data_IF_499908908024
#
_entry.id   IF_499908908024
#
_cell.length_a   1.000
_cell.length_b   1.000
_cell.length_c   1.000
_cell.angle_alpha   90.00
_cell.angle_beta   90.00
_cell.angle_gamma   90.00
#
_symmetry.space_group_name_H-M   'P 1'
#
loop_
_entity.id
_entity.type
_entity.pdbx_description
1 polymer ?
#
# COMPACT_ATOMS: atom_id res chain seq x y z
N UNK A 1 5.84 1.79 44.82
CA UNK A 1 4.58 0.22 43.91
C UNK A 1 4.60 0.72 42.46
N UNK A 2 5.52 0.17 41.68
CA UNK A 2 5.39 0.33 40.16
C UNK A 2 4.79 0.23 39.39
N UNK A 3 3.39 1.58 38.96
CA UNK A 3 2.95 1.69 37.34
C UNK A 3 2.43 0.99 36.46
N UNK A 4 1.00 1.05 36.98
CA UNK A 4 0.42 0.25 35.86
C UNK A 4 0.09 0.88 34.60
N UNK A 5 1.55 0.93 33.78
CA UNK A 5 1.33 1.21 32.18
C UNK A 5 0.50 0.83 31.29
N UNK A 6 -0.52 1.95 31.16
CA UNK A 6 -0.90 1.61 29.80
C UNK A 6 -1.60 0.91 29.37
N UNK A 7 -2.85 0.94 29.32
CA UNK A 7 -3.55 0.14 28.66
C UNK A 7 -4.16 0.24 27.46
N UNK A 8 -3.34 0.39 26.11
CA UNK A 8 -4.21 0.31 24.75
C UNK A 8 -5.05 -1.24 24.91
N UNK A 9 -5.89 -0.77 24.38
CA UNK A 9 -6.56 -2.25 23.48
C UNK A 9 -5.58 -3.16 23.10
N UNK A 10 -4.76 -4.54 24.12
CA UNK A 10 -3.62 -4.99 23.30
C UNK A 10 -4.48 -6.15 22.28
N UNK A 11 -4.56 -5.61 20.80
CA UNK A 11 -4.42 -6.49 19.87
C UNK A 11 -3.49 -7.50 19.96
N UNK A 12 -3.94 -8.68 20.14
CA UNK A 12 -3.45 -10.00 19.90
C UNK A 12 -2.64 -9.80 18.83
N UNK A 13 -1.18 -10.82 19.02
CA UNK A 13 -0.42 -11.20 18.25
C UNK A 13 -1.52 -11.86 16.82
N UNK A 14 -2.17 -12.51 16.83
CA UNK A 14 -2.56 -12.86 15.61
C UNK A 14 -3.50 -12.02 15.00
N UNK A 15 -4.07 -10.81 15.66
CA UNK A 15 -4.99 -10.03 15.17
C UNK A 15 -3.84 -8.78 14.16
N UNK A 16 -2.67 -8.79 15.00
CA UNK A 16 -1.64 -7.78 14.44
C UNK A 16 -1.09 -8.32 12.34
N UNK A 17 -1.13 -9.80 13.12
CA UNK A 17 -0.61 -10.66 11.89
C UNK A 17 -1.47 -10.91 10.94
N UNK A 18 -2.86 -10.82 10.80
CA UNK A 18 -4.17 -10.41 10.06
C UNK A 18 -3.95 -9.10 9.39
N UNK A 19 -3.96 -7.66 10.22
CA UNK A 19 -3.80 -6.50 9.84
C UNK A 19 -3.00 -6.33 8.81
N UNK A 20 -2.13 -6.98 8.92
CA UNK A 20 -0.52 -6.66 7.85
C UNK A 20 -0.70 -7.52 6.93
N UNK A 21 -1.13 -9.06 6.87
CA UNK A 21 -1.53 -9.78 5.95
C UNK A 21 -2.43 -9.04 4.77
N UNK A 22 -3.92 -8.43 5.72
CA UNK A 22 -4.58 -7.32 4.65
C UNK A 22 -4.06 -6.22 3.98
N UNK A 23 -2.90 -5.23 4.25
CA UNK A 23 -2.39 -4.43 4.39
C UNK A 23 -1.41 -4.63 2.73
N UNK A 24 -1.18 -5.89 2.89
CA UNK A 24 -0.61 -6.65 2.02
C UNK A 24 -1.11 -6.88 0.29
N UNK A 25 -2.80 -6.86 0.53
CA UNK A 25 -3.76 -7.53 -0.40
C UNK A 25 -4.21 -8.85 -0.22
N UNK A 26 -4.10 -9.37 1.00
CA UNK A 26 -4.60 -11.07 0.72
C UNK A 26 -6.24 -10.87 1.32
N UNK A 27 -6.82 -11.22 0.47
CA UNK A 27 -8.06 -11.81 0.90
C UNK A 27 -8.13 -12.14 2.72
N UNK A 28 -9.67 -11.87 3.12
CA UNK A 28 -9.97 -11.44 4.69
C UNK A 28 -9.75 -13.04 5.11
N UNK A 29 -10.12 -14.18 4.38
CA UNK A 29 -10.16 -15.68 4.55
C UNK A 29 -8.80 -16.01 4.48
N UNK A 30 -7.74 -15.70 3.57
CA UNK A 30 -6.20 -15.85 3.86
C UNK A 30 -5.38 -14.97 4.61
N UNK A 31 -5.76 -14.00 4.91
CA UNK A 31 -5.05 -13.11 6.14
C UNK A 31 -5.46 -14.02 7.81
N UNK A 32 -6.75 -14.09 7.81
CA UNK A 32 -6.96 -15.15 8.53
C UNK A 32 -6.31 -16.76 9.15
N UNK A 33 -6.36 -17.23 7.87
CA UNK A 33 -5.30 -18.35 7.94
C UNK A 33 -3.87 -18.15 7.91
N UNK A 34 -3.11 -16.84 7.37
CA UNK A 34 -1.80 -16.75 7.86
C UNK A 34 -1.92 -15.99 9.07
N UNK A 35 -3.03 -15.36 9.71
CA UNK A 35 -2.79 -15.29 11.03
C UNK A 35 -2.78 -16.32 12.65
N UNK A 36 -3.07 -17.57 11.74
CA UNK A 36 -3.50 -18.63 13.22
C UNK A 36 -4.31 -18.99 13.15
N UNK A 37 -5.30 -18.51 12.14
CA UNK A 37 -7.05 -19.24 12.18
C UNK A 37 -7.19 -20.35 11.53
N UNK A 38 -8.35 -21.35 12.39
CA UNK A 38 -8.55 -22.31 11.26
C UNK A 38 -9.03 -22.49 9.89
N UNK A 39 -8.70 -23.19 9.04
CA UNK A 39 -9.14 -22.62 7.30
C UNK A 39 -10.85 -22.46 7.37
N UNK A 40 -11.17 -23.62 8.01
CA UNK A 40 -12.78 -23.79 8.29
C UNK A 40 -13.61 -22.38 8.91
N UNK A 41 -13.22 -22.15 9.60
CA UNK A 41 -13.44 -20.78 10.56
C UNK A 41 -12.85 -19.14 10.00
N UNK A 42 -11.96 -19.38 9.60
CA UNK A 42 -10.70 -18.27 8.90
C UNK A 42 -11.97 -17.03 8.17
N UNK A 43 -12.95 -17.39 7.40
CA UNK A 43 -13.98 -16.35 6.68
C UNK A 43 -14.91 -15.88 7.78
N UNK A 44 -15.33 -17.10 8.96
CA UNK A 44 -16.04 -16.24 10.24
C UNK A 44 -15.56 -14.90 11.18
N UNK A 45 -14.22 -15.47 11.38
CA UNK A 45 -13.33 -14.96 11.92
C UNK A 45 -12.81 -13.52 11.32
N UNK A 46 -12.59 -13.79 10.22
CA UNK A 46 -12.57 -12.90 9.11
C UNK A 46 -13.55 -11.62 9.36
N UNK A 47 -14.12 -11.64 9.21
CA UNK A 47 -15.83 -11.17 8.74
C UNK A 47 -16.13 -10.08 10.59
N UNK A 48 -15.78 -11.00 11.78
CA UNK A 48 -15.78 -10.52 12.78
C UNK A 48 -14.91 -9.97 13.06
N UNK A 49 -13.58 -9.74 12.93
CA UNK A 49 -12.17 -9.18 13.25
C UNK A 49 -12.55 -7.71 12.25
N UNK A 50 -12.71 -7.81 10.94
CA UNK A 50 -13.20 -6.68 10.11
C UNK A 50 -14.09 -5.67 10.74
N UNK A 51 -15.13 -6.14 11.69
CA UNK A 51 -16.04 -5.08 12.90
C UNK A 51 -15.91 -4.79 13.43
N UNK A 52 -14.44 -5.52 13.92
CA UNK A 52 -13.87 -4.26 15.47
C UNK A 52 -13.57 -3.37 15.14
N UNK A 53 -13.63 -2.52 15.71
CA UNK A 53 -12.61 -1.04 15.73
C UNK A 53 -11.43 -0.90 15.74
N UNK A 54 -10.94 -1.68 16.71
CA UNK A 54 -9.74 -1.90 17.22
C UNK A 54 -8.48 -2.18 15.80
N UNK A 55 -9.24 -3.01 15.05
CA UNK A 55 -8.92 -3.88 13.96
C UNK A 55 -8.59 -2.78 12.29
N UNK A 56 -9.97 -2.13 12.56
CA UNK A 56 -10.03 -0.96 11.50
C UNK A 56 -9.21 0.24 11.86
N UNK A 57 -8.93 0.31 13.52
CA UNK A 57 -7.77 1.40 13.52
C UNK A 57 -6.27 0.79 13.00
N UNK A 58 -6.03 -0.22 13.42
CA UNK A 58 -4.62 -0.78 13.49
C UNK A 58 -4.54 -0.88 12.24
N UNK A 59 -5.71 -1.31 10.76
CA UNK A 59 -5.68 -1.45 9.88
C UNK A 59 -5.28 0.02 8.82
N UNK A 60 -6.20 1.22 9.29
CA UNK A 60 -5.82 2.08 8.85
C UNK A 60 -4.25 3.27 9.80
N UNK A 61 -3.87 2.60 10.27
CA UNK A 61 -2.79 2.92 10.55
C UNK A 61 -1.83 2.55 9.84
N UNK A 62 -1.67 0.96 9.72
CA UNK A 62 -0.72 0.43 8.68
C UNK A 62 -0.01 0.84 7.15
N UNK A 63 -2.16 1.20 6.86
CA UNK A 63 -2.22 1.58 5.56
C UNK A 63 -1.72 3.14 5.29
N UNK A 64 -1.28 3.96 6.73
CA UNK A 64 -1.36 5.27 6.51
C UNK A 64 0.49 4.90 6.54
N UNK A 65 1.29 4.62 7.49
CA UNK A 65 2.36 4.06 7.38
C UNK A 65 3.14 3.25 5.90
N UNK A 66 2.14 2.46 5.33
CA UNK A 66 2.60 1.92 4.30
C UNK A 66 1.92 3.15 3.15
N UNK A 67 1.30 3.71 3.24
CA UNK A 67 1.11 5.05 2.15
C UNK A 67 2.47 5.92 2.45
N UNK A 68 2.95 6.67 3.76
CA UNK A 68 4.33 6.94 4.26
C UNK A 68 5.69 6.07 3.32
N UNK A 69 5.67 4.94 3.38
CA UNK A 69 6.55 4.01 2.73
C UNK A 69 6.52 4.04 1.67
N UNK A 70 5.40 4.25 1.06
CA UNK A 70 4.89 4.13 -0.46
C UNK A 70 4.46 5.23 -1.03
N UNK A 71 5.09 6.47 0.06
CA UNK A 71 5.30 8.14 -0.66
C UNK A 71 5.75 7.91 -2.28
N UNK A 72 5.31 6.88 -2.95
CA UNK A 72 5.76 7.59 -4.81
C UNK A 72 4.97 8.64 -5.29
N UNK A 73 5.86 10.05 -4.97
CA UNK A 73 5.62 10.92 -4.97
C UNK A 73 5.98 11.16 -6.37
N UNK A 74 5.09 12.29 -7.16
CA UNK A 74 5.34 12.66 -8.65
C UNK A 74 6.51 12.48 -9.02
N UNK A 75 7.36 13.36 -8.07
CA UNK A 75 9.04 13.84 -8.22
C UNK A 75 9.76 12.34 -8.31
N UNK A 76 9.60 11.12 -7.49
CA UNK A 76 9.86 10.06 -7.66
C UNK A 76 9.30 9.39 -8.96
N UNK A 77 8.27 9.59 -9.26
CA UNK A 77 8.15 8.89 -10.65
C UNK A 77 8.67 9.71 -11.83
N UNK A 78 8.84 10.38 -11.72
CA UNK A 78 9.44 11.73 -13.01
C UNK A 78 11.02 11.61 -12.74
N UNK A 79 11.68 11.29 -11.56
CA UNK A 79 12.81 10.62 -12.03
C UNK A 79 12.93 9.30 -12.18
N UNK A 80 12.09 8.50 -12.09
CA UNK A 80 12.34 7.14 -12.46
C UNK A 80 12.16 6.58 -13.91
N UNK A 81 11.20 7.43 -14.54
CA UNK A 81 11.07 7.68 -15.65
C UNK A 81 12.17 8.60 -16.72
N UNK A 82 12.73 9.46 -15.91
CA UNK A 82 14.00 9.89 -16.39
C UNK A 82 15.18 9.24 -16.44
N UNK A 83 15.52 8.15 -15.43
CA UNK A 83 16.40 7.15 -15.62
C UNK A 83 16.09 6.49 -16.46
N UNK A 84 14.74 5.79 -16.80
CA UNK A 84 14.63 4.96 -17.46
C UNK A 84 15.07 5.37 -19.04
N UNK A 85 14.33 6.33 -19.56
CA UNK A 85 14.70 7.29 -20.43
C UNK A 85 16.60 7.49 -20.86
N UNK A 86 17.53 7.24 -19.77
CA UNK A 86 18.99 7.76 -19.80
C UNK A 86 19.12 5.93 -20.46
N UNK A 87 18.49 5.23 -19.41
CA UNK A 87 18.90 3.92 -20.20
C UNK A 87 18.09 3.28 -21.32
N UNK A 88 17.09 3.55 -21.71
CA UNK A 88 16.59 3.64 -23.06
C UNK A 88 17.78 4.07 -24.08
N UNK A 89 18.12 5.58 -23.81
CA UNK A 89 18.92 6.32 -24.86
C UNK A 89 20.27 5.29 -24.83
N UNK A 90 20.61 4.91 -24.02
CA UNK A 90 22.26 4.28 -23.55
C UNK A 90 21.65 2.47 -24.75
N UNK A 91 20.76 2.53 -24.78
CA UNK A 91 20.62 0.90 -25.97
C UNK A 91 19.89 1.07 -27.01
N UNK A 92 20.02 2.47 -27.59
CA UNK A 92 19.61 2.82 -28.80
C UNK A 92 17.64 2.48 -28.74
N UNK A 93 16.93 2.27 -28.23
CA UNK A 93 15.69 2.24 -27.59
C UNK A 93 15.02 3.78 -27.49
N UNK A 94 15.42 4.38 -28.78
CA UNK A 94 14.28 6.00 -28.61
C UNK A 94 13.06 5.76 -28.89
N UNK A 95 12.44 4.86 -29.42
CA UNK A 95 10.59 4.86 -29.01
C UNK A 95 10.32 4.85 -27.63
N UNK A 96 11.14 3.67 -26.75
CA UNK A 96 11.28 4.15 -25.27
C UNK A 96 11.53 5.07 -24.90
N UNK A 97 12.50 5.58 -24.87
CA UNK A 97 12.83 7.25 -24.42
C UNK A 97 11.58 8.15 -24.25
N UNK A 98 11.33 7.96 -26.13
CA UNK A 98 10.20 8.91 -26.58
C UNK A 98 9.06 8.82 -25.62
N UNK A 99 8.66 7.41 -25.21
CA UNK A 99 7.15 7.29 -24.55
C UNK A 99 7.83 7.54 -23.24
N UNK A 100 8.49 7.61 -22.23
CA UNK A 100 8.94 7.90 -20.99
C UNK A 100 9.25 9.74 -20.82
N UNK A 101 9.57 10.32 -22.36
CA UNK A 101 9.24 11.87 -21.90
C UNK A 101 8.06 12.29 -22.17
N UNK A 102 6.44 11.38 -23.07
CA UNK A 102 5.70 11.96 -22.70
C UNK A 102 4.93 11.49 -21.96
N UNK A 103 5.48 10.45 -21.57
CA UNK A 103 4.73 10.48 -19.67
C UNK A 103 5.40 11.13 -18.59
N UNK A 104 6.33 11.36 -18.36
CA UNK A 104 6.93 12.87 -18.11
C UNK A 104 5.76 14.19 -17.89
N UNK A 105 5.92 14.37 -19.57
CA UNK A 105 5.09 15.62 -19.84
C UNK A 105 3.84 15.56 -19.33
N UNK A 106 2.63 14.34 -18.83
CA UNK A 106 1.46 13.94 -18.46
C UNK A 106 1.90 14.57 -16.80
N UNK A 107 2.64 13.63 -16.63
CA UNK A 107 2.86 13.94 -14.99
C UNK A 107 2.91 14.81 -14.33
N UNK A 108 3.47 16.36 -15.27
CA UNK A 108 4.12 17.55 -15.03
C UNK A 108 3.14 18.00 -15.03
N UNK A 109 1.90 17.96 -15.86
CA UNK A 109 0.68 18.84 -15.89
C UNK A 109 0.89 20.05 -17.33
N UNK A 110 2.12 19.91 -17.71
CA UNK A 110 2.55 20.96 -19.30
C UNK A 110 2.35 20.29 -19.88
N UNK A 111 1.20 19.41 -20.17
CA UNK A 111 -0.18 19.17 -21.58
C UNK A 111 -1.32 18.86 -20.25
N UNK A 112 -1.97 20.03 -20.07
CA UNK A 112 -3.51 20.04 -19.80
C UNK A 112 -4.14 19.70 -21.19
N UNK A 113 -4.92 18.64 -20.74
CA UNK A 113 -5.58 17.63 -21.63
C UNK A 113 -6.76 18.71 -21.43
N UNK A 114 -7.21 19.66 -21.71
CA UNK A 114 -8.30 20.48 -22.03
C UNK A 114 -9.46 19.55 -22.27
N UNK A 115 -10.14 18.53 -22.06
CA UNK A 115 -11.02 18.25 -22.50
C UNK A 115 -12.22 18.26 -21.73
N UNK A 116 -12.90 20.01 -21.30
CA UNK A 116 -14.31 19.83 -20.59
C UNK A 116 -15.07 18.79 -20.01
N UNK A 117 -15.32 20.13 -18.74
CA UNK A 117 -16.89 20.10 -18.91
C UNK A 117 -17.06 21.36 -17.80
#
# INVERSE_FOLDING_TARGET
MPERTNNKPALSARQDAFCRALVEGRSGAAAAAMAGYAEGSAKVAASRLLTKDNVKRRVAELRTEAQERHIVTVDNVVRDLITLRDEARAAKQYAAAAKCQQLVGMTIGSFVDRREI
#
